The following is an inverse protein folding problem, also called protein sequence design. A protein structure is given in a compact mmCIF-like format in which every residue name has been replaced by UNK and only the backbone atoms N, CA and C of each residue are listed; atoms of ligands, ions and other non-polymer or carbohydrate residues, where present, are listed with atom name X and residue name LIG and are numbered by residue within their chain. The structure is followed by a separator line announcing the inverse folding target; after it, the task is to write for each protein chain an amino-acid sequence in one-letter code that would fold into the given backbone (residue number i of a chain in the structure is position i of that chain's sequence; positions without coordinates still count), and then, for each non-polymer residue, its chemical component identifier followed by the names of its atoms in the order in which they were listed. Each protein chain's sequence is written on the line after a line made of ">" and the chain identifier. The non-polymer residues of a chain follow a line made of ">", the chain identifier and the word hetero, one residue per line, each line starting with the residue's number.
data_IF_121873417751
#
_entry.id   IF_121873417751
#
_cell.length_a   1.000
_cell.length_b   1.000
_cell.length_c   1.000
_cell.angle_alpha   90.00
_cell.angle_beta   90.00
_cell.angle_gamma   90.00
#
_symmetry.space_group_name_H-M   'P 1'
#
loop_
_entity.id
_entity.type
_entity.pdbx_description
1 polymer ?
#
# COMPACT_ATOMS: atom_id res chain seq x y z
N UNK A 1 -23.84 -5.08 -24.27
CA UNK A 1 -23.16 -4.43 -23.41
C UNK A 1 -22.86 -3.12 -23.68
N UNK A 2 -23.54 -2.25 -23.12
CA UNK A 2 -23.33 -0.40 -23.23
C UNK A 2 -22.25 -0.03 -22.81
N UNK A 3 -20.84 -0.30 -22.77
CA UNK A 3 -19.86 0.51 -22.43
C UNK A 3 -19.60 1.69 -23.12
N UNK A 4 -20.08 2.84 -23.41
CA UNK A 4 -19.31 4.33 -23.66
C UNK A 4 -20.50 5.28 -23.29
N UNK A 5 -20.10 5.73 -22.13
CA UNK A 5 -20.33 7.23 -21.04
C UNK A 5 -19.78 8.07 -21.38
N UNK A 6 -18.87 8.55 -22.49
CA UNK A 6 -17.95 9.35 -22.97
C UNK A 6 -18.02 10.45 -21.96
N UNK A 7 -19.07 10.70 -21.05
CA UNK A 7 -19.68 11.79 -20.24
C UNK A 7 -19.47 11.46 -18.72
N UNK A 8 -18.22 10.40 -18.56
CA UNK A 8 -18.50 10.08 -16.89
C UNK A 8 -17.94 11.94 -16.02
N UNK A 9 -18.98 11.83 -15.56
CA UNK A 9 -18.49 13.50 -14.55
C UNK A 9 -17.11 12.52 -13.91
N UNK A 10 -16.72 14.39 -13.32
CA UNK A 10 -15.20 14.05 -12.63
C UNK A 10 -15.64 13.51 -11.30
N UNK A 11 -17.01 13.67 -10.92
CA UNK A 11 -17.37 13.23 -9.81
C UNK A 11 -17.50 11.38 -9.38
N UNK A 12 -17.87 10.92 -10.61
CA UNK A 12 -18.11 9.23 -11.06
C UNK A 12 -16.53 8.81 -11.06
N UNK A 13 -15.77 9.66 -11.59
CA UNK A 13 -14.85 8.89 -12.44
C UNK A 13 -13.64 8.37 -11.13
N UNK A 14 -13.32 9.58 -9.76
CA UNK A 14 -12.94 9.83 -9.06
C UNK A 14 -13.57 8.72 -7.88
N UNK A 15 -14.63 8.40 -7.68
CA UNK A 15 -15.87 6.74 -6.85
C UNK A 15 -14.88 5.98 -7.56
N UNK A 16 -14.78 5.89 -9.36
CA UNK A 16 -14.59 4.42 -9.74
C UNK A 16 -12.72 4.00 -9.10
N UNK A 17 -12.38 5.26 -9.46
CA UNK A 17 -11.18 5.22 -9.40
C UNK A 17 -10.93 4.66 -7.81
N UNK A 18 -11.71 5.03 -6.82
CA UNK A 18 -11.39 4.86 -5.48
C UNK A 18 -11.65 3.97 -5.11
N UNK A 19 -12.32 3.16 -5.98
CA UNK A 19 -13.48 1.68 -5.39
C UNK A 19 -12.17 0.68 -6.03
N UNK A 20 -11.62 0.68 -7.72
CA UNK A 20 -10.89 -0.35 -8.19
C UNK A 20 -9.70 -0.06 -6.92
N UNK A 21 -9.40 1.28 -6.57
CA UNK A 21 -7.93 1.32 -5.82
C UNK A 21 -8.06 0.17 -4.59
N UNK A 22 -9.10 0.34 -4.28
CA UNK A 22 -9.39 0.26 -2.51
C UNK A 22 -9.65 -1.64 -2.78
N UNK A 23 -9.91 -2.34 -3.70
CA UNK A 23 -10.18 -3.61 -4.27
C UNK A 23 -8.04 -4.15 -4.41
N UNK A 24 -7.65 -3.43 -5.13
CA UNK A 24 -6.22 -3.50 -5.33
C UNK A 24 -5.33 -3.58 -4.34
N UNK A 25 -5.51 -2.68 -3.28
CA UNK A 25 -5.00 -2.47 -2.15
C UNK A 25 -5.53 -3.31 -0.65
N UNK A 26 -6.54 -3.93 -1.00
CA UNK A 26 -6.82 -5.26 -0.46
C UNK A 26 -5.77 -6.38 -0.30
N UNK A 27 -5.61 -6.72 -2.03
CA UNK A 27 -4.86 -7.55 -2.59
C UNK A 27 -3.39 -7.30 -1.99
N UNK A 28 -2.93 -6.02 -2.32
CA UNK A 28 -1.55 -5.62 -1.94
C UNK A 28 -0.77 -5.77 0.01
N UNK A 29 -2.22 -5.29 0.65
CA UNK A 29 -1.78 -5.37 1.67
C UNK A 29 -1.51 -6.54 2.45
N UNK A 30 -2.49 -7.78 1.90
CA UNK A 30 -2.17 -9.02 2.04
C UNK A 30 -1.07 -9.65 1.81
N UNK A 31 -0.74 -9.32 0.98
CA UNK A 31 1.02 -9.65 -0.11
C UNK A 31 1.80 -9.08 0.68
N UNK A 32 1.68 -7.50 1.08
CA UNK A 32 2.56 -7.16 2.28
C UNK A 32 2.38 -8.22 3.77
N UNK A 33 1.37 -8.19 4.26
CA UNK A 33 1.14 -8.98 5.55
C UNK A 33 2.33 -10.38 5.44
N UNK A 34 1.77 -10.98 4.20
CA UNK A 34 2.34 -12.45 3.73
C UNK A 34 3.84 -12.41 4.17
N UNK A 35 4.46 -11.23 3.08
CA UNK A 35 5.99 -11.00 2.96
C UNK A 35 6.91 -10.64 4.47
N UNK A 36 5.93 -9.57 5.49
CA UNK A 36 6.69 -9.49 7.01
C UNK A 36 6.36 -10.83 7.27
N UNK A 37 5.69 -11.05 7.29
CA UNK A 37 5.19 -12.69 8.28
C UNK A 37 6.19 -13.47 7.87
N UNK A 38 6.67 -13.92 6.31
CA UNK A 38 7.77 -14.45 6.21
C UNK A 38 9.30 -13.71 6.88
N UNK A 39 9.25 -12.37 7.03
CA UNK A 39 10.64 -11.98 6.99
C UNK A 39 10.69 -12.10 8.73
N UNK A 40 9.75 -12.37 9.38
CA UNK A 40 9.50 -12.29 10.97
C UNK A 40 10.01 -13.62 11.10
N UNK A 41 9.58 -14.58 10.04
CA UNK A 41 9.76 -16.18 10.81
C UNK A 41 11.21 -16.23 10.44
N UNK A 42 11.64 -15.58 9.05
CA UNK A 42 13.22 -16.10 9.26
C UNK A 42 14.05 -15.31 10.35
N UNK A 43 13.64 -14.27 10.25
CA UNK A 43 14.59 -13.45 11.85
C UNK A 43 14.49 -15.00 12.98
N UNK A 44 13.32 -14.95 13.33
CA UNK A 44 12.89 -16.05 14.13
C UNK A 44 13.97 -17.34 13.93
N UNK A 45 13.95 -17.76 12.77
CA UNK A 45 15.26 -18.75 13.03
C UNK A 45 16.19 -18.51 12.95
N UNK A 46 16.78 -17.33 12.69
CA UNK A 46 18.27 -16.86 12.98
C UNK A 46 18.31 -16.69 14.49
N UNK A 47 17.58 -16.16 14.67
CA UNK A 47 18.09 -16.29 16.59
C UNK A 47 17.99 -17.47 17.24
N UNK A 48 16.79 -18.81 16.66
CA UNK A 48 17.01 -19.77 17.15
C UNK A 48 18.43 -20.58 16.85
N UNK A 49 19.28 -20.57 15.83
CA UNK A 49 20.19 -20.43 15.47
C UNK A 49 21.32 -20.02 16.44
N UNK A 50 21.47 -19.06 16.28
CA UNK A 50 22.38 -18.29 16.73
C UNK A 50 22.26 -18.37 18.61
N UNK A 51 21.32 -19.12 19.14
CA UNK A 51 20.68 -19.23 20.53
C UNK A 51 21.18 -18.00 21.20
N UNK A 52 20.82 -16.50 20.66
CA UNK A 52 20.70 -15.27 21.67
C UNK A 52 19.22 -14.99 21.87
N UNK A 53 19.46 -13.93 22.92
CA UNK A 53 17.88 -14.13 23.67
C UNK A 53 16.95 -12.92 22.99
N UNK A 54 15.62 -13.53 22.64
CA UNK A 54 14.87 -12.85 22.10
C UNK A 54 14.91 -11.37 22.20
N UNK A 55 15.29 -10.79 23.40
CA UNK A 55 15.73 -9.47 24.02
C UNK A 55 16.37 -8.43 23.04
N UNK A 56 17.55 -9.31 23.06
CA UNK A 56 18.66 -8.26 22.34
C UNK A 56 18.09 -8.38 20.95
N UNK A 57 17.43 -8.98 19.86
CA UNK A 57 16.54 -9.11 18.77
C UNK A 57 15.67 -8.12 19.05
N UNK A 58 14.77 -8.17 19.89
CA UNK A 58 13.84 -6.62 19.64
C UNK A 58 14.25 -5.42 19.95
N UNK A 59 15.35 -4.98 20.73
CA UNK A 59 16.08 -4.35 21.10
C UNK A 59 16.80 -3.62 19.73
N UNK A 60 16.88 -4.88 18.81
CA UNK A 60 17.71 -4.13 17.90
C UNK A 60 17.42 -3.08 17.00
N UNK A 61 18.60 -2.52 16.58
CA UNK A 61 17.60 -1.26 15.52
C UNK A 61 16.93 -1.65 14.30
N UNK A 62 17.63 -2.49 13.45
CA UNK A 62 17.63 -3.37 12.59
C UNK A 62 15.89 -3.90 12.71
N UNK A 63 15.74 -4.23 13.74
CA UNK A 63 13.80 -4.85 13.96
C UNK A 63 13.16 -3.24 13.87
N UNK A 64 13.32 -2.69 14.94
CA UNK A 64 12.67 -1.06 14.59
C UNK A 64 12.73 -0.23 13.82
N UNK A 65 13.89 -0.68 12.58
CA UNK A 65 13.76 -0.14 11.29
C UNK A 65 12.58 -0.60 10.56
N UNK A 66 12.77 -2.10 10.43
CA UNK A 66 11.99 -2.91 9.32
C UNK A 66 10.47 -3.02 9.69
N UNK A 67 10.53 -2.72 11.40
CA UNK A 67 8.80 -2.44 11.35
C UNK A 67 8.70 -0.75 11.01
N UNK A 68 9.32 -0.11 11.13
CA UNK A 68 8.65 1.65 10.96
C UNK A 68 8.53 1.05 9.41
N UNK A 69 9.63 0.89 8.56
CA UNK A 69 9.45 0.53 6.60
C UNK A 69 8.07 0.09 6.35
N UNK A 70 8.01 -1.43 6.96
CA UNK A 70 6.54 -1.91 6.64
C UNK A 70 5.35 -1.37 7.25
N UNK A 71 5.30 -0.86 8.36
CA UNK A 71 4.21 0.33 8.55
C UNK A 71 4.46 1.92 7.62
N UNK A 72 5.16 1.88 6.86
CA UNK A 72 5.20 3.12 5.90
C UNK A 72 4.93 2.39 4.65
N UNK A 73 5.45 1.76 4.29
CA UNK A 73 5.01 0.98 2.79
C UNK A 73 3.27 0.86 2.85
N UNK A 74 3.09 0.31 3.96
CA UNK A 74 1.57 -0.26 3.83
C UNK A 74 0.47 1.49 3.88
N UNK A 75 1.02 2.41 4.83
CA UNK A 75 0.67 3.41 4.43
C UNK A 75 0.78 4.41 3.13
N UNK A 76 2.16 4.08 2.87
CA UNK A 76 2.05 5.12 1.31
C UNK A 76 1.29 4.19 0.49
N UNK A 77 0.76 2.90 0.45
CA UNK A 77 0.54 1.69 -0.50
C UNK A 77 -0.99 2.56 -0.58
N UNK A 78 -1.32 2.81 0.87
CA UNK A 78 -2.63 3.52 1.15
C UNK A 78 -3.34 4.89 0.44
N UNK A 79 -1.98 5.75 0.67
CA UNK A 79 -2.17 7.36 -0.21
C UNK A 79 -2.19 7.01 -1.58
N UNK A 80 -1.54 6.37 -2.24
CA UNK A 80 -1.05 6.42 -3.54
C UNK A 80 -2.63 6.65 -4.36
N UNK A 81 -3.50 5.85 -4.01
CA UNK A 81 -4.81 5.70 -4.39
C UNK A 81 -5.45 7.21 -4.65
N UNK A 82 -5.56 7.84 -3.09
CA UNK A 82 -6.38 9.35 -3.40
C UNK A 82 -5.08 9.98 -4.27
N UNK A 83 -3.43 9.91 -3.86
CA UNK A 83 -3.00 10.87 -4.57
C UNK A 83 -3.24 10.57 -5.73
N UNK A 84 -2.81 9.64 -6.88
CA UNK A 84 -3.25 9.20 -8.30
C UNK A 84 -4.65 9.88 -8.81
N UNK A 85 -6.07 9.22 -8.06
CA UNK A 85 -7.07 9.61 -8.56
C UNK A 85 -7.38 11.25 -8.41
N UNK A 86 -6.77 12.24 -7.52
CA UNK A 86 -6.33 13.51 -7.66
C UNK A 86 -5.78 14.25 -8.55
N UNK A 87 -4.83 13.59 -8.88
CA UNK A 87 -4.02 13.97 -10.09
C UNK A 87 -4.69 13.75 -11.47
N UNK A 88 -5.00 12.74 -11.51
CA UNK A 88 -5.92 12.09 -12.47
C UNK A 88 -7.04 13.59 -12.86
N UNK A 89 -7.82 13.51 -11.67
CA UNK A 89 -9.12 14.46 -11.93
C UNK A 89 -8.23 15.89 -12.49
N UNK A 90 -7.12 16.22 -11.96
CA UNK A 90 -6.21 17.44 -12.00
C UNK A 90 -6.35 17.89 -13.64
N UNK A 91 -5.67 16.57 -13.68
CA UNK A 91 -5.52 16.91 -15.53
C UNK A 91 -6.09 16.20 -16.60
N UNK A 92 -7.27 15.86 -16.51
CA UNK A 92 -8.48 15.50 -17.30
C UNK A 92 -9.59 17.10 -17.06
N UNK A 93 -9.55 17.47 -15.74
CA UNK A 93 -10.85 18.58 -15.50
C UNK A 93 -9.90 19.86 -16.13
N UNK A 94 -8.35 19.96 -16.05
CA UNK A 94 -7.96 20.83 -17.00
C UNK A 94 -7.65 20.84 -18.46
N UNK A 95 -8.17 19.52 -19.29
CA UNK A 95 -8.70 19.60 -20.59
C UNK A 95 -9.90 20.14 -21.41
N UNK A 96 -11.20 20.64 -20.24
CA UNK A 96 -12.26 21.24 -20.37
C UNK A 96 -12.33 22.57 -20.86
N UNK A 97 -11.81 23.04 -20.10
CA UNK A 97 -11.14 24.63 -19.81
C UNK A 97 -10.62 25.10 -20.95
N UNK A 98 -10.64 24.83 -21.63
CA UNK A 98 -10.04 25.31 -22.99
C UNK A 98 -10.85 25.43 -24.16
#
# INVERSE_FOLDING_TARGET
>A
MKIHKPDMSNTELFQSGMQIGKSILGTTVNTLLFAYLGESMILFAYLRMQKQSLGILLNSRLLFQNCIFMIFGALSCVLVIPISTLLMKKLCGGNHDR
#
